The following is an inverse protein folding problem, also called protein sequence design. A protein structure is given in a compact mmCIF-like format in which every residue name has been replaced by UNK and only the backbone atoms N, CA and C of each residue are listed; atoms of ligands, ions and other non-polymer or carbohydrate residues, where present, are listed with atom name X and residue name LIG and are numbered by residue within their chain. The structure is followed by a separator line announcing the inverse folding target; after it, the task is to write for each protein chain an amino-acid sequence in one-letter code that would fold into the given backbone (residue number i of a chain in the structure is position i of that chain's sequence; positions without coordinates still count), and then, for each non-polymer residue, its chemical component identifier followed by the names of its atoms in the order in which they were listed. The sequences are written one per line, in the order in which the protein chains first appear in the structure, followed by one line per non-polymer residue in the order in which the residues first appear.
data_IF_199592738569
#
_entry.id   IF_199592738569
#
_cell.length_a   1.000
_cell.length_b   1.000
_cell.length_c   1.000
_cell.angle_alpha   90.00
_cell.angle_beta   90.00
_cell.angle_gamma   90.00
#
_symmetry.space_group_name_H-M   'P 1'
#
loop_
_entity.id
_entity.type
_entity.pdbx_description
1 polymer ?
#
# COMPACT_ATOMS: atom_id res chain seq x y z
N UNK A 1 14.55 -1.87 8.93
CA UNK A 1 14.99 -1.71 7.27
C UNK A 1 13.54 -2.00 6.94
N UNK A 2 12.85 -1.33 6.31
CA UNK A 2 11.60 -1.40 5.34
C UNK A 2 11.96 -1.62 3.92
N UNK A 3 10.94 -2.87 3.83
CA UNK A 3 11.63 -3.48 1.97
C UNK A 3 10.28 -3.17 1.38
N UNK A 4 10.20 -2.19 0.59
CA UNK A 4 8.70 -1.59 -0.54
C UNK A 4 8.56 -2.60 -1.46
N UNK A 5 9.05 -3.50 -1.75
CA UNK A 5 9.14 -4.47 -3.19
C UNK A 5 10.83 -4.75 -3.59
N UNK A 6 10.43 -5.26 -4.58
CA UNK A 6 11.45 -5.67 -5.49
C UNK A 6 11.33 -4.95 -6.89
N UNK A 7 10.00 -4.50 -7.40
CA UNK A 7 10.12 -3.77 -8.41
C UNK A 7 9.37 -2.04 -8.28
N UNK A 8 9.86 -2.03 -7.26
CA UNK A 8 9.24 -0.52 -6.13
C UNK A 8 9.76 0.55 -7.15
N UNK A 9 8.89 1.15 -7.96
CA UNK A 9 8.80 2.50 -8.47
C UNK A 9 8.91 3.51 -8.36
N UNK A 10 9.78 3.64 -7.08
CA UNK A 10 10.10 5.16 -6.55
C UNK A 10 9.35 6.50 -6.76
N UNK A 11 8.14 7.13 -5.97
CA UNK A 11 7.81 8.19 -6.29
C UNK A 11 8.75 9.58 -6.50
N UNK A 12 8.55 10.88 -7.24
CA UNK A 12 9.75 11.55 -7.33
C UNK A 12 10.05 12.28 -5.81
N UNK A 13 11.01 12.73 -5.62
CA UNK A 13 11.51 13.18 -3.96
C UNK A 13 10.29 14.17 -3.61
N UNK A 14 9.99 14.96 -4.18
CA UNK A 14 8.64 15.80 -4.26
C UNK A 14 7.61 15.47 -3.87
N UNK A 15 7.23 14.50 -4.34
CA UNK A 15 5.78 13.82 -3.98
C UNK A 15 5.37 13.40 -2.62
N UNK A 16 5.36 14.15 -2.00
CA UNK A 16 4.14 13.83 -0.15
C UNK A 16 3.71 13.01 0.06
N UNK A 17 2.67 13.38 -1.26
CA UNK A 17 1.78 12.77 -1.11
C UNK A 17 1.54 10.84 -1.44
N UNK A 18 2.17 11.16 -2.39
CA UNK A 18 2.97 9.40 -2.64
C UNK A 18 3.78 8.51 -1.46
N UNK A 19 4.87 9.76 -0.93
CA UNK A 19 5.45 9.55 -0.15
C UNK A 19 4.89 8.79 1.11
N UNK A 20 3.73 9.59 1.44
CA UNK A 20 2.89 9.22 2.81
C UNK A 20 1.74 7.90 2.61
N UNK A 21 1.80 7.51 1.23
CA UNK A 21 0.99 6.52 0.67
C UNK A 21 1.80 5.34 0.86
N UNK A 22 3.06 5.32 0.30
CA UNK A 22 4.51 4.34 0.52
C UNK A 22 3.98 4.20 2.22
N UNK A 23 5.01 4.75 2.81
CA UNK A 23 5.23 4.52 4.60
C UNK A 23 3.87 4.25 4.49
N UNK A 24 2.68 4.74 4.73
CA UNK A 24 1.05 3.99 5.29
C UNK A 24 1.09 2.31 5.06
N UNK A 25 1.30 1.40 3.80
CA UNK A 25 1.74 0.99 3.02
C UNK A 25 2.59 -0.25 4.07
N UNK A 26 3.85 0.88 4.01
CA UNK A 26 5.23 -0.36 4.43
C UNK A 26 4.80 -0.32 6.13
N UNK A 27 4.28 0.63 6.68
CA UNK A 27 4.00 0.52 8.24
C UNK A 27 2.69 -0.31 8.71
N UNK A 28 1.79 -1.05 7.81
CA UNK A 28 0.91 -1.55 7.68
C UNK A 28 1.51 -3.31 7.79
N UNK A 29 2.86 -3.05 7.28
CA UNK A 29 3.53 -4.71 6.91
C UNK A 29 3.68 -5.11 6.04
N UNK A 30 3.02 -4.48 4.76
CA UNK A 30 2.66 -4.68 3.26
C UNK A 30 3.99 -4.14 2.82
N UNK A 31 4.18 -4.71 1.38
CA UNK A 31 5.30 -4.48 0.34
C UNK A 31 4.25 -3.31 -0.42
N UNK A 32 4.83 -2.21 -1.28
CA UNK A 32 4.24 -1.65 -2.20
C UNK A 32 3.89 -1.81 -3.35
N UNK A 33 5.23 -2.62 -3.65
CA UNK A 33 5.17 -3.40 -4.91
C UNK A 33 3.91 -4.89 -5.16
N UNK A 34 3.02 -4.72 -5.85
CA UNK A 34 1.81 -5.63 -5.64
C UNK A 34 2.48 -6.50 -6.16
N UNK A 35 3.32 -7.66 -5.90
CA UNK A 35 3.86 -8.91 -5.94
C UNK A 35 3.88 -9.74 -4.71
N UNK A 36 3.44 -10.14 -5.16
CA UNK A 36 4.17 -11.87 -3.62
C UNK A 36 5.14 -12.55 -4.55
N UNK A 37 6.23 -13.25 -2.93
CA UNK A 37 7.14 -13.67 -3.99
C UNK A 37 7.10 -15.21 -3.86
N UNK A 38 5.76 -15.77 -3.89
CA UNK A 38 5.60 -16.87 -4.23
C UNK A 38 5.01 -16.87 -5.64
N UNK A 39 5.91 -17.57 -6.79
CA UNK A 39 5.74 -17.35 -8.02
C UNK A 39 4.37 -17.71 -8.69
N UNK A 40 3.34 -17.89 -7.87
CA UNK A 40 1.87 -18.05 -8.26
C UNK A 40 0.92 -16.95 -8.44
N UNK A 41 0.98 -15.97 -8.92
CA UNK A 41 0.51 -15.16 -9.27
C UNK A 41 1.09 -13.63 -9.51
N UNK A 42 1.43 -12.85 -10.47
CA UNK A 42 1.66 -11.93 -11.19
C UNK A 42 0.23 -10.75 -11.02
N UNK A 43 -0.11 -10.98 -9.66
CA UNK A 43 -1.78 -9.68 -10.08
C UNK A 43 -1.43 -8.63 -8.95
N UNK A 44 -1.43 -7.75 -9.76
CA UNK A 44 -0.74 -6.20 -9.12
C UNK A 44 -2.02 -6.15 -7.92
N UNK A 45 -1.48 -5.85 -6.06
CA UNK A 45 -2.17 -5.62 -5.59
C UNK A 45 -2.47 -3.53 -5.99
N UNK A 46 -4.07 -3.48 -5.75
CA UNK A 46 -4.52 -2.07 -5.70
C UNK A 46 -3.50 -1.58 -4.27
N UNK A 47 -2.86 -0.77 -4.50
CA UNK A 47 -1.98 -0.19 -3.36
C UNK A 47 -2.74 1.73 -3.78
N UNK A 48 -2.56 2.27 -2.41
CA UNK A 48 -3.23 3.91 -2.68
C UNK A 48 -1.88 4.08 -2.72
N UNK A 49 -1.88 5.09 -3.83
CA UNK A 49 -0.88 6.21 -4.60
C UNK A 49 -1.31 7.62 -3.61
N UNK A 50 -2.06 7.92 -3.28
CA UNK A 50 -2.24 9.00 -2.26
C UNK A 50 -2.89 8.98 -0.83
N UNK A 51 -2.14 9.92 0.23
CA UNK A 51 -2.78 9.82 1.40
C UNK A 51 -4.24 10.23 1.25
N UNK A 52 -5.07 10.80 0.60
CA UNK A 52 -6.80 10.94 0.59
C UNK A 52 -7.05 9.33 0.42
N UNK A 53 -6.41 8.29 -0.39
CA UNK A 53 -6.96 7.46 -0.82
C UNK A 53 -6.42 6.47 0.39
N UNK A 54 -5.21 6.30 1.30
CA UNK A 54 -5.40 5.71 2.53
C UNK A 54 -5.99 5.71 3.32
N UNK A 55 -6.63 7.47 4.12
CA UNK A 55 -7.93 7.81 4.33
C UNK A 55 -8.92 7.22 4.23
N UNK A 56 -9.27 7.29 3.22
CA UNK A 56 -10.55 6.46 2.47
C UNK A 56 -10.71 4.91 2.73
N UNK A 57 -9.65 4.53 2.54
CA UNK A 57 -9.20 3.17 2.50
C UNK A 57 -9.43 2.67 4.06
N UNK A 58 -9.16 3.44 5.00
CA UNK A 58 -8.55 3.03 6.16
C UNK A 58 -10.49 3.47 6.77
N UNK A 59 -10.81 4.58 6.52
CA UNK A 59 -12.19 4.43 6.92
C UNK A 59 -13.50 3.94 6.81
N UNK A 60 -13.22 3.25 5.41
CA UNK A 60 -14.39 2.11 4.97
C UNK A 60 -14.25 0.85 5.58
N UNK A 61 -12.21 0.43 5.82
CA UNK A 61 -11.95 -0.47 6.67
C UNK A 61 -12.71 -0.76 7.97
N UNK A 62 -12.20 0.66 8.71
CA UNK A 62 -13.06 1.05 10.21
C UNK A 62 -14.29 0.30 9.91
N UNK A 63 -15.29 0.45 9.39
CA UNK A 63 -16.71 0.63 9.22
C UNK A 63 -17.14 -0.93 8.79
N UNK A 64 -16.11 -2.50 8.46
CA UNK A 64 -16.22 -3.37 7.88
C UNK A 64 -15.51 -4.20 9.00
N UNK A 65 -14.70 -3.65 10.38
CA UNK A 65 -14.24 -3.85 11.24
C UNK A 65 -12.61 -4.79 10.45
N UNK A 66 -12.36 -4.38 9.37
CA UNK A 66 -10.77 -4.95 8.79
C UNK A 66 -9.75 -4.24 9.14
N UNK A 67 -8.94 -4.92 9.23
CA UNK A 67 -7.16 -5.03 9.64
C UNK A 67 -6.66 -3.43 8.83
N UNK A 68 -5.76 -2.76 9.06
CA UNK A 68 -5.19 -2.07 8.60
C UNK A 68 -4.69 -2.32 7.55
N UNK A 69 -3.46 -3.49 7.21
CA UNK A 69 -3.40 -4.51 6.23
C UNK A 69 -4.17 -4.67 4.92
N UNK A 70 -5.44 -5.16 5.66
CA UNK A 70 -7.14 -5.36 4.72
C UNK A 70 -7.49 -4.23 4.22
N UNK A 71 -7.48 -3.43 4.79
CA UNK A 71 -8.09 -1.83 4.45
C UNK A 71 -7.32 -1.33 3.16
N UNK A 72 -6.00 -1.52 3.64
CA UNK A 72 -4.96 -0.65 2.46
C UNK A 72 -4.55 -1.45 1.24
N UNK A 73 -5.64 -2.58 1.32
CA UNK A 73 -5.46 -3.68 -0.07
C UNK A 73 -6.77 -4.09 -0.58
N UNK A 74 -7.74 -2.93 -0.48
CA UNK A 74 -8.79 -2.87 -0.81
C UNK A 74 -8.83 -2.35 -2.29
N UNK A 75 -9.60 -2.03 -3.31
CA UNK A 75 -9.66 -1.39 -4.28
C UNK A 75 -9.99 0.46 -3.89
#
# INVERSE_FOLDING_TARGET
MAFAGHDFAAPRKLDDNRWAAVAAVLEAGLAYDGFETCGCGHEPKSRPRTKAQVRARRRAGARQGLTDPEALSQP
#
